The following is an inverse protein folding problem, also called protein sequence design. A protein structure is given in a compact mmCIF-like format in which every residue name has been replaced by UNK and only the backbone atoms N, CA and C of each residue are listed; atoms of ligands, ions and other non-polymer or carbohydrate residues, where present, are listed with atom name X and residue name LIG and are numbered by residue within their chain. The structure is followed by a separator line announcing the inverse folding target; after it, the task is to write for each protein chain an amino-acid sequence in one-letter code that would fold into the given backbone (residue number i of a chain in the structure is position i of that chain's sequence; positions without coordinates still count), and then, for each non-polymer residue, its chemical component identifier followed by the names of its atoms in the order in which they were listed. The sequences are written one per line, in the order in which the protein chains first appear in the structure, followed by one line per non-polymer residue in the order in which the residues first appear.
data_IF_760036329486
#
_entry.id   IF_760036329486
#
_cell.length_a   1.000
_cell.length_b   1.000
_cell.length_c   1.000
_cell.angle_alpha   90.00
_cell.angle_beta   90.00
_cell.angle_gamma   90.00
#
_symmetry.space_group_name_H-M   'P 1'
#
loop_
_entity.id
_entity.type
_entity.pdbx_description
1 polymer ?
#
# COMPACT_ATOMS: atom_id res chain seq x y z
N UNK A 1 1.29 7.06 11.19
CA UNK A 1 2.67 7.50 10.93
C UNK A 1 2.72 7.79 9.64
N UNK A 2 3.72 8.73 9.56
CA UNK A 2 4.28 9.16 8.10
C UNK A 2 5.72 9.34 8.27
N UNK A 3 6.96 8.55 7.64
CA UNK A 3 8.21 7.88 7.51
C UNK A 3 8.61 8.48 5.91
N UNK A 4 9.58 8.85 6.36
CA UNK A 4 10.87 9.07 5.00
C UNK A 4 11.88 8.57 5.49
N UNK A 5 11.74 7.53 4.00
CA UNK A 5 13.20 6.63 4.28
C UNK A 5 14.15 7.14 2.84
N UNK A 6 14.97 7.27 3.49
CA UNK A 6 16.11 7.24 2.24
C UNK A 6 17.21 6.49 2.37
N UNK A 7 17.72 5.73 0.78
CA UNK A 7 19.16 4.76 0.60
C UNK A 7 19.75 5.94 -0.07
N UNK A 8 21.14 6.08 0.44
CA UNK A 8 21.61 6.69 -0.36
C UNK A 8 22.66 5.80 -1.48
N UNK A 9 22.73 6.64 -2.33
CA UNK A 9 23.07 5.67 -4.03
C UNK A 9 24.76 5.77 -3.61
N UNK A 10 25.20 4.63 -4.66
CA UNK A 10 26.67 4.13 -4.99
C UNK A 10 27.06 4.73 -6.47
N UNK A 11 28.08 4.14 -6.91
CA UNK A 11 28.13 3.98 -8.30
C UNK A 11 27.39 2.91 -9.24
N UNK A 12 27.04 2.59 -8.54
CA UNK A 12 25.67 1.74 -9.37
C UNK A 12 24.51 1.53 -9.29
N UNK A 13 23.81 2.79 -8.03
CA UNK A 13 22.35 2.59 -7.88
C UNK A 13 22.52 4.27 -7.52
N UNK A 14 21.31 5.17 -7.74
CA UNK A 14 20.68 5.87 -7.92
C UNK A 14 20.43 6.27 -6.23
N UNK A 15 20.67 7.37 -5.51
CA UNK A 15 19.51 7.34 -4.21
C UNK A 15 18.27 7.28 -4.30
N UNK A 16 17.66 6.60 -3.60
CA UNK A 16 16.43 6.24 -3.57
C UNK A 16 15.55 6.91 -2.27
N UNK A 17 14.57 7.28 -2.33
CA UNK A 17 13.26 8.15 -1.29
C UNK A 17 12.61 6.96 -1.13
N UNK A 18 12.04 7.36 -0.25
CA UNK A 18 10.47 6.51 -0.10
C UNK A 18 9.77 6.77 0.71
N UNK A 19 8.31 7.36 0.80
CA UNK A 19 7.19 7.84 1.61
C UNK A 19 6.97 6.66 2.19
N UNK A 20 6.98 6.14 4.00
CA UNK A 20 6.17 4.83 4.44
C UNK A 20 4.95 5.71 5.12
N UNK A 21 4.00 5.07 4.70
CA UNK A 21 2.59 5.73 5.54
C UNK A 21 3.29 4.53 6.56
N UNK A 22 2.69 4.42 7.49
CA UNK A 22 2.64 3.11 8.79
C UNK A 22 1.18 3.15 9.30
N UNK A 23 0.28 2.05 9.22
CA UNK A 23 -1.06 2.12 9.30
C UNK A 23 -1.19 0.88 10.85
N UNK A 24 -0.59 1.00 11.93
CA UNK A 24 -0.95 0.31 13.09
C UNK A 24 -2.00 -0.38 13.43
N UNK A 25 -2.11 -1.26 13.58
CA UNK A 25 -3.73 -1.78 13.89
C UNK A 25 -3.53 -2.40 15.37
N UNK A 26 -4.18 -1.23 15.72
CA UNK A 26 -3.87 -1.13 17.27
C UNK A 26 -5.24 -1.85 17.87
N UNK A 27 -4.27 -3.13 18.84
CA UNK A 27 -4.88 -3.48 19.74
C UNK A 27 -5.96 -2.61 20.50
N UNK A 28 -7.17 -2.66 20.00
CA UNK A 28 -8.40 -2.56 21.09
C UNK A 28 -8.59 -3.05 21.54
N UNK A 29 -8.72 -3.27 22.86
CA UNK A 29 -8.38 -3.90 24.18
C UNK A 29 -10.27 -4.65 23.91
N UNK A 30 -10.81 -4.01 23.73
CA UNK A 30 -12.21 -4.31 23.40
C UNK A 30 -13.07 -4.99 22.23
N UNK A 31 -11.99 -5.35 21.19
CA UNK A 31 -12.19 -6.07 20.07
C UNK A 31 -12.30 -7.35 20.38
N UNK A 32 -13.99 -7.89 19.72
CA UNK A 32 -14.08 -9.74 20.03
C UNK A 32 -12.61 -10.09 19.32
N UNK A 33 -12.49 -11.69 19.96
CA UNK A 33 -11.43 -12.41 20.26
C UNK A 33 -11.44 -12.90 18.50
N UNK A 34 -12.67 -13.09 18.09
CA UNK A 34 -12.77 -13.52 16.66
C UNK A 34 -13.12 -12.40 15.20
N UNK A 35 -12.94 -11.22 16.20
CA UNK A 35 -12.58 -10.03 14.78
C UNK A 35 -11.18 -9.59 15.21
N UNK A 36 -10.33 -10.32 15.79
CA UNK A 36 -8.75 -9.84 16.06
C UNK A 36 -8.04 -10.81 14.70
N UNK A 37 -8.28 -9.88 13.63
CA UNK A 37 -7.48 -9.84 12.28
C UNK A 37 -6.85 -11.24 12.29
N UNK A 38 -6.89 -11.96 11.23
CA UNK A 38 -6.21 -12.84 9.82
C UNK A 38 -4.74 -12.53 10.11
N UNK A 39 -4.30 -14.13 10.78
CA UNK A 39 -2.67 -14.07 10.95
C UNK A 39 -2.16 -14.07 9.46
N UNK A 40 -2.73 -14.31 8.10
CA UNK A 40 -2.68 -13.98 7.18
C UNK A 40 -1.86 -12.68 6.99
N UNK A 41 -1.62 -11.77 7.54
CA UNK A 41 -0.63 -10.31 7.16
C UNK A 41 0.14 -10.29 7.45
N UNK A 42 1.15 -11.50 8.12
CA UNK A 42 2.24 -11.36 7.99
C UNK A 42 2.81 -11.89 6.76
N UNK A 43 2.35 -12.59 5.61
CA UNK A 43 2.74 -12.48 4.14
C UNK A 43 2.39 -11.70 3.28
N UNK A 44 1.55 -10.51 3.66
CA UNK A 44 1.04 -10.26 2.55
C UNK A 44 1.99 -8.84 1.78
N UNK A 45 2.57 -9.64 0.98
CA UNK A 45 3.49 -8.26 0.35
C UNK A 45 3.06 -7.95 -0.63
N UNK A 46 2.51 -6.99 -1.45
CA UNK A 46 1.73 -6.42 -3.51
C UNK A 46 2.74 -5.45 -3.50
N UNK A 47 2.67 -5.19 -4.61
CA UNK A 47 3.76 -3.64 -5.17
C UNK A 47 2.96 -3.55 -6.56
N UNK A 48 2.76 -2.69 -6.75
CA UNK A 48 2.16 -2.04 -8.53
C UNK A 48 4.21 -1.91 -9.24
N UNK A 49 3.69 -2.47 -10.32
CA UNK A 49 4.92 -2.58 -11.68
C UNK A 49 4.09 -1.43 -12.83
N UNK A 50 4.89 -0.56 -13.48
CA UNK A 50 4.76 0.22 -14.65
C UNK A 50 4.63 -0.15 -16.31
N UNK A 51 3.88 -0.70 -16.67
CA UNK A 51 3.97 -1.05 -17.89
C UNK A 51 4.16 0.85 -19.01
N UNK A 52 5.31 0.77 -19.39
CA UNK A 52 5.53 2.03 -20.31
C UNK A 52 5.15 2.14 -21.88
N UNK A 53 4.08 2.62 -22.32
CA UNK A 53 4.86 2.51 -23.81
C UNK A 53 5.59 3.02 -24.50
N UNK A 54 6.42 1.71 -25.51
CA UNK A 54 7.76 1.91 -26.54
C UNK A 54 6.56 2.32 -27.49
N UNK A 55 7.40 3.10 -28.42
CA UNK A 55 8.85 4.06 -27.99
C UNK A 55 8.89 5.28 -27.93
N UNK A 56 7.54 6.07 -27.36
CA UNK A 56 7.74 7.62 -26.53
C UNK A 56 8.04 7.39 -25.15
N UNK A 57 9.02 6.86 -24.93
CA UNK A 57 9.43 6.57 -23.35
C UNK A 57 8.78 7.74 -22.83
N UNK A 58 8.31 7.81 -21.75
CA UNK A 58 7.30 8.72 -20.77
C UNK A 58 6.14 8.54 -20.46
N UNK A 59 5.34 7.47 -21.25
CA UNK A 59 3.98 7.22 -21.01
C UNK A 59 3.72 6.27 -19.93
N UNK A 60 3.39 6.50 -19.13
CA UNK A 60 2.61 4.98 -18.30
C UNK A 60 1.29 4.35 -19.23
N UNK A 61 1.06 3.19 -19.26
CA UNK A 61 -0.26 2.95 -20.51
C UNK A 61 -1.07 2.15 -18.82
N UNK A 62 -0.10 1.39 -18.41
CA UNK A 62 -0.80 0.83 -17.37
C UNK A 62 0.22 0.24 -16.14
N UNK A 63 -0.50 -0.15 -15.07
CA UNK A 63 0.13 -0.43 -13.67
C UNK A 63 -0.65 -1.82 -13.76
N UNK A 64 0.23 -3.03 -13.34
CA UNK A 64 -0.05 -4.08 -12.77
C UNK A 64 -0.02 -4.55 -11.00
N UNK A 65 -0.63 -5.01 -10.61
CA UNK A 65 0.09 -5.35 -9.14
C UNK A 65 0.62 -6.78 -9.42
N UNK A 66 1.78 -6.61 -8.39
CA UNK A 66 2.34 -7.98 -8.00
C UNK A 66 2.46 -8.49 -6.97
N UNK A 67 3.05 -10.09 -6.55
CA UNK A 67 2.86 -10.14 -5.04
C UNK A 67 2.50 -11.32 -4.28
N UNK A 68 2.33 -11.45 -2.96
CA UNK A 68 0.96 -12.13 -2.36
C UNK A 68 0.32 -11.93 -1.85
N UNK A 69 -0.94 -12.16 -2.19
CA UNK A 69 -2.44 -11.16 -1.18
C UNK A 69 -2.92 -12.29 -0.69
N UNK A 70 -2.18 -13.81 -0.27
CA UNK A 70 -3.05 -15.25 0.12
C UNK A 70 -4.33 -14.90 -0.27
N UNK A 71 -5.39 -14.55 -1.16
CA UNK A 71 -6.47 -15.34 -1.56
C UNK A 71 -7.20 -14.41 -0.99
N UNK A 72 -6.54 -13.06 -0.38
CA UNK A 72 -7.95 -11.98 0.39
C UNK A 72 -8.61 -11.18 -0.42
N UNK A 73 -7.79 -11.02 -1.67
CA UNK A 73 -9.02 -10.46 -3.11
C UNK A 73 -8.46 -8.90 -2.82
N UNK A 74 -7.41 -8.87 -2.31
CA UNK A 74 -6.84 -7.28 -1.43
C UNK A 74 -6.14 -7.05 -2.75
N UNK A 75 -5.67 -7.84 -3.97
CA UNK A 75 -5.28 -7.08 -5.44
C UNK A 75 -6.42 -6.75 -6.07
N UNK A 76 -7.18 -7.67 -6.19
CA UNK A 76 -8.73 -7.52 -7.09
C UNK A 76 -9.49 -5.71 -6.77
N UNK A 77 -9.61 -5.69 -5.44
CA UNK A 77 -10.11 -4.66 -4.73
C UNK A 77 -8.98 -3.40 -5.01
N UNK A 78 -7.47 -3.65 -4.86
CA UNK A 78 -7.17 -2.28 -5.38
C UNK A 78 -7.10 -1.89 -6.68
N UNK A 79 -7.13 -3.03 -7.57
CA UNK A 79 -6.92 -3.13 -9.09
C UNK A 79 -8.11 -2.02 -9.58
N UNK A 80 -8.72 -2.48 -9.02
CA UNK A 80 -10.43 -1.71 -9.76
C UNK A 80 -10.66 -0.43 -9.23
N UNK A 81 -10.17 -0.03 -7.76
CA UNK A 81 -10.23 1.33 -7.44
C UNK A 81 -9.91 2.70 -8.27
N UNK A 82 -10.72 3.57 -8.51
CA UNK A 82 -9.95 4.51 -9.79
C UNK A 82 -8.98 5.51 -9.17
N UNK A 83 -9.21 5.71 -7.09
CA UNK A 83 -8.41 6.55 -6.96
C UNK A 83 -7.30 5.54 -6.70
N UNK A 84 -7.06 4.88 -6.01
CA UNK A 84 -6.05 3.77 -6.10
C UNK A 84 -4.80 3.57 -7.36
N UNK A 85 -5.59 3.35 -8.93
CA UNK A 85 -5.15 3.18 -9.68
C UNK A 85 -4.31 4.63 -10.22
N UNK A 86 -5.15 5.80 -10.38
CA UNK A 86 -4.59 6.52 -10.49
C UNK A 86 -3.16 7.10 -9.24
N UNK A 87 -3.58 7.13 -8.27
CA UNK A 87 -2.06 6.80 -7.73
C UNK A 87 -0.91 6.06 -8.06
N UNK A 88 -1.01 4.84 -8.17
CA UNK A 88 -0.24 3.93 -8.54
C UNK A 88 0.60 4.47 -9.96
N UNK A 89 -0.18 4.93 -10.69
CA UNK A 89 0.09 5.33 -12.27
C UNK A 89 0.87 6.54 -11.68
N UNK A 90 0.99 7.70 -10.74
CA UNK A 90 1.66 8.46 -10.61
C UNK A 90 2.97 8.41 -9.75
N UNK A 91 2.64 7.32 -8.94
CA UNK A 91 4.29 6.99 -7.90
C UNK A 91 4.92 5.30 -8.78
N UNK A 92 4.34 5.03 -9.08
CA UNK A 92 4.64 3.69 -9.99
C UNK A 92 5.27 2.47 -9.13
N UNK A 93 5.89 2.36 -7.83
CA UNK A 93 5.93 1.73 -7.05
C UNK A 93 4.84 1.60 -5.81
N UNK A 94 3.61 1.31 -5.67
CA UNK A 94 3.31 1.72 -4.12
C UNK A 94 2.92 0.11 -3.60
N UNK A 95 3.52 -0.10 -2.72
CA UNK A 95 3.65 -1.46 -2.02
C UNK A 95 3.05 -0.98 -0.85
N UNK A 96 2.74 -2.49 -0.24
CA UNK A 96 1.76 -2.59 1.15
C UNK A 96 2.07 -4.21 1.48
N UNK A 97 2.74 -3.95 2.56
CA UNK A 97 3.01 -4.94 3.39
C UNK A 97 2.18 -4.80 4.77
N UNK A 98 1.65 -6.37 5.44
CA UNK A 98 1.37 -6.70 6.75
C UNK A 98 2.67 -7.10 7.91
N UNK A 99 2.45 -6.65 9.00
CA UNK A 99 3.08 -6.95 9.62
C UNK A 99 2.28 -7.53 10.63
N UNK A 100 3.09 -8.82 11.80
CA UNK A 100 2.47 -8.70 13.10
C UNK A 100 3.43 -9.38 13.76
N UNK A 101 4.86 -8.83 13.98
CA UNK A 101 6.30 -9.07 15.06
C UNK A 101 6.37 -7.59 15.82
N UNK A 102 7.60 -6.78 15.77
CA UNK A 102 7.35 -6.11 16.52
C UNK A 102 6.74 -4.78 16.34
N UNK A 103 6.13 -4.68 14.73
CA UNK A 103 5.29 -4.36 14.66
C UNK A 103 4.09 -4.94 13.99
N UNK A 104 2.66 -4.38 14.75
CA UNK A 104 1.50 -5.13 14.00
C UNK A 104 0.68 -4.04 13.58
N UNK A 105 0.20 -4.32 12.37
CA UNK A 105 -0.05 -3.30 10.85
C UNK A 105 0.45 -3.73 9.65
N UNK A 106 0.39 -2.37 8.55
CA UNK A 106 0.20 -2.28 7.80
C UNK A 106 1.25 -1.32 7.60
N UNK A 107 2.03 -1.15 6.05
CA UNK A 107 3.00 -0.48 5.41
C UNK A 107 2.35 0.07 4.20
N UNK A 108 2.11 1.38 4.08
CA UNK A 108 2.09 1.86 2.33
C UNK A 108 3.25 2.55 2.14
N UNK A 109 3.95 2.27 0.99
CA UNK A 109 5.33 2.39 0.65
C UNK A 109 5.17 2.58 -0.93
N UNK A 110 5.71 3.90 -0.82
CA UNK A 110 5.66 4.73 -2.43
C UNK A 110 7.12 5.14 -2.92
N UNK A 111 7.61 4.34 -4.24
CA UNK A 111 9.18 5.05 -4.34
C UNK A 111 9.51 6.51 -5.09
N UNK A 112 8.90 7.20 -4.32
CA UNK A 112 9.27 8.83 -4.68
C UNK A 112 8.79 9.73 -3.32
N UNK A 113 9.90 10.68 -3.55
CA UNK A 113 9.42 11.84 -2.52
C UNK A 113 8.02 12.54 -3.15
N UNK A 114 6.60 12.17 -2.12
CA UNK A 114 5.42 11.99 -2.32
C UNK A 114 5.33 13.53 -1.76
N UNK A 115 5.07 14.11 -2.63
CA UNK A 115 4.00 15.70 -2.04
C UNK A 115 2.52 15.64 -1.94
N UNK A 116 1.82 14.62 -1.55
CA UNK A 116 0.40 14.51 -1.58
C UNK A 116 -0.53 15.51 -1.63
N UNK A 117 -1.34 15.92 -2.80
CA UNK A 117 -2.63 16.60 -3.27
C UNK A 117 -3.61 15.74 -2.28
N UNK A 118 -4.61 16.47 -2.66
CA UNK A 118 -6.29 15.96 -1.65
C UNK A 118 -6.55 14.33 -2.35
N UNK A 119 -6.13 14.88 -3.70
CA UNK A 119 -6.64 13.55 -4.28
C UNK A 119 -5.94 12.28 -4.11
N UNK A 120 -4.49 12.66 -4.16
CA UNK A 120 -3.75 11.31 -3.43
C UNK A 120 -3.93 10.80 -1.93
N UNK A 121 -4.27 12.21 -0.96
CA UNK A 121 -4.76 11.25 0.14
C UNK A 121 -6.20 10.49 0.22
N UNK A 122 -7.26 11.05 -0.88
CA UNK A 122 -8.40 10.35 -1.01
C UNK A 122 -8.17 9.00 -1.40
N UNK A 123 -7.28 8.75 -2.31
CA UNK A 123 -6.91 7.31 -2.59
C UNK A 123 -5.78 6.97 -0.84
N UNK A 124 -5.01 7.22 -0.53
CA UNK A 124 -4.22 6.57 0.84
C UNK A 124 -5.26 6.68 1.40
N UNK A 125 -5.91 7.21 2.31
CA UNK A 125 -7.35 6.84 2.71
C UNK A 125 -8.25 5.88 2.52
N UNK A 126 -8.64 5.73 1.15
CA UNK A 126 -9.34 4.23 0.61
C UNK A 126 -8.61 3.20 0.88
N UNK A 127 -6.94 3.31 0.46
CA UNK A 127 -6.21 1.77 0.79
C UNK A 127 -6.70 1.62 2.13
N UNK A 128 -6.12 2.51 2.87
CA UNK A 128 -6.35 2.20 4.95
C UNK A 128 -7.27 1.88 5.30
N UNK A 129 -8.89 2.48 4.18
CA UNK A 129 -10.33 1.86 4.75
C UNK A 129 -10.27 0.23 4.10
N UNK A 130 -9.64 -0.28 2.84
CA UNK A 130 -9.23 -1.77 2.85
C UNK A 130 -8.76 -2.69 3.73
N UNK A 131 -7.42 -2.08 3.91
CA UNK A 131 -6.52 -2.82 5.17
C UNK A 131 -7.09 -2.73 6.60
N UNK A 132 -7.55 -1.24 7.06
CA UNK A 132 -8.20 -1.90 8.10
C UNK A 132 -9.81 -2.12 8.44
N UNK A 133 -10.01 -2.63 9.36
CA UNK A 133 -11.59 -3.47 9.72
C UNK A 133 -12.43 -1.48 9.85
N UNK A 134 -13.82 -1.84 9.29
CA UNK A 134 -14.46 -1.20 9.16
C UNK A 134 -15.29 -1.22 10.46
N UNK A 135 -15.29 -0.37 11.28
CA UNK A 135 -15.88 -0.76 12.63
C UNK A 135 -17.42 -1.37 12.65
N UNK A 136 -18.17 -1.10 11.52
CA UNK A 136 -19.53 -1.18 11.25
C UNK A 136 -19.88 -2.83 10.89
N UNK A 137 -19.11 -3.49 10.90
CA UNK A 137 -19.62 -4.87 10.57
C UNK A 137 -19.85 -5.61 11.97
N UNK A 138 -20.98 -5.06 12.28
CA UNK A 138 -21.69 -5.65 13.84
C UNK A 138 -23.12 -5.51 13.34
N UNK A 139 -24.03 -6.25 13.49
CA UNK A 139 -25.21 -6.46 12.72
C UNK A 139 -25.81 -6.68 11.34
N UNK A 140 -25.68 -8.19 11.16
CA UNK A 140 -26.42 -8.62 10.20
C UNK A 140 -26.80 -10.04 11.08
#
# INVERSE_FOLDING_TARGET
MINIVKQDGNQYSPTRWWTVFCLPDEERDDRPEDLRYVDNRQAIDIKTSREKSFPLFGRVTAVTWTGDDRGTGLFDTLAVDPAVVRLAKKVGCLEISGYNDEFRGWTVQVDTGLRPKRQDWDALLRIAGYLLPSPDEKDT
#
